data_IF_339419002275
#
_entry.id   IF_339419002275
#
_cell.length_a   1.000
_cell.length_b   1.000
_cell.length_c   1.000
_cell.angle_alpha   90.00
_cell.angle_beta   90.00
_cell.angle_gamma   90.00
#
_symmetry.space_group_name_H-M   'P 1'
#
loop_
_entity.id
_entity.type
_entity.pdbx_description
1 polymer ?
#
# COMPACT_ATOMS: atom_id res chain seq x y z
N UNK A 1 68.45 5.35 -20.17
CA UNK A 1 68.88 4.54 -19.07
C UNK A 1 67.38 4.85 -18.16
N UNK A 2 66.03 3.88 -17.83
CA UNK A 2 65.16 4.11 -16.90
C UNK A 2 64.06 4.92 -17.36
N UNK A 3 62.89 4.69 -17.31
CA UNK A 3 61.79 3.68 -17.36
C UNK A 3 60.91 3.12 -18.27
N UNK A 4 60.61 2.18 -18.67
CA UNK A 4 59.26 1.71 -18.96
C UNK A 4 58.01 1.91 -18.09
N UNK A 5 57.31 1.80 -18.67
CA UNK A 5 55.51 1.52 -18.05
C UNK A 5 54.71 1.90 -18.29
N UNK A 6 53.86 2.37 -19.70
CA UNK A 6 51.83 2.85 -19.34
C UNK A 6 52.03 2.77 -20.62
N UNK A 7 51.64 1.85 -21.91
CA UNK A 7 50.87 1.63 -22.86
C UNK A 7 50.72 0.65 -23.37
N UNK A 8 49.26 0.18 -22.42
CA UNK A 8 48.55 -0.93 -23.11
C UNK A 8 46.70 -0.92 -22.14
N UNK A 9 46.28 -0.29 -22.73
CA UNK A 9 44.82 -1.05 -22.54
C UNK A 9 44.19 -0.39 -23.73
N UNK A 10 43.32 -1.29 -24.65
CA UNK A 10 43.03 -0.97 -25.92
C UNK A 10 42.13 -2.88 -25.68
N UNK A 11 40.93 -2.85 -26.01
CA UNK A 11 40.38 -3.65 -26.29
C UNK A 11 40.05 -4.81 -25.64
N UNK A 12 38.77 -5.55 -24.91
CA UNK A 12 38.25 -7.00 -24.42
C UNK A 12 37.70 -6.90 -22.74
N UNK A 13 36.35 -6.27 -23.12
CA UNK A 13 35.41 -7.38 -22.90
C UNK A 13 33.98 -6.71 -23.21
N UNK A 14 33.75 -6.66 -24.25
CA UNK A 14 32.15 -6.71 -24.66
C UNK A 14 31.84 -8.54 -23.68
N UNK A 15 31.20 -8.33 -22.63
CA UNK A 15 30.01 -9.62 -21.97
C UNK A 15 28.90 -9.23 -22.38
N UNK A 16 27.99 -9.54 -23.07
CA UNK A 16 26.80 -9.63 -23.68
C UNK A 16 26.06 -10.38 -22.29
N UNK A 17 25.97 -9.21 -20.91
CA UNK A 17 24.66 -9.54 -20.46
C UNK A 17 23.28 -9.06 -21.10
N UNK A 18 22.83 -10.33 -22.42
CA UNK A 18 21.29 -10.27 -22.97
C UNK A 18 20.96 -10.04 -21.77
N UNK A 19 20.42 -9.73 -20.55
CA UNK A 19 19.40 -10.01 -19.30
C UNK A 19 18.44 -9.12 -19.98
N UNK A 20 17.28 -8.80 -20.30
CA UNK A 20 15.90 -7.99 -20.47
C UNK A 20 15.84 -6.98 -19.25
N UNK A 21 16.95 -5.95 -19.19
CA UNK A 21 17.40 -5.18 -17.97
C UNK A 21 16.20 -3.70 -18.12
N UNK A 22 15.32 -3.40 -17.29
CA UNK A 22 14.93 -2.44 -17.03
C UNK A 22 15.04 -1.14 -16.99
N UNK A 23 14.86 -0.23 -17.53
CA UNK A 23 15.37 1.41 -17.61
C UNK A 23 15.53 1.93 -15.95
N UNK A 24 16.33 2.22 -15.20
CA UNK A 24 16.72 3.04 -14.04
C UNK A 24 16.09 4.12 -14.31
N UNK A 25 14.86 4.86 -13.67
CA UNK A 25 14.28 6.13 -13.91
C UNK A 25 14.26 7.05 -13.17
N UNK A 26 14.03 6.57 -11.75
CA UNK A 26 13.54 7.75 -10.27
C UNK A 26 14.97 7.97 -9.76
N UNK A 27 14.72 9.48 -9.50
CA UNK A 27 15.65 10.05 -9.15
C UNK A 27 15.29 10.09 -7.50
N UNK A 28 16.19 10.27 -6.67
CA UNK A 28 16.03 10.47 -4.85
C UNK A 28 14.87 11.05 -4.80
N UNK A 29 14.82 12.09 -5.34
CA UNK A 29 13.18 12.96 -4.97
C UNK A 29 12.19 12.23 -5.14
N UNK A 30 12.18 11.25 -6.14
CA UNK A 30 11.21 10.62 -6.69
C UNK A 30 10.57 9.46 -5.45
N UNK A 31 12.31 8.78 -5.02
CA UNK A 31 11.97 7.75 -4.18
C UNK A 31 11.32 8.05 -2.82
N UNK A 32 11.89 9.31 -2.16
CA UNK A 32 11.20 10.09 -1.31
C UNK A 32 9.90 10.38 -1.34
N UNK A 33 9.66 10.74 -2.11
CA UNK A 33 8.13 11.21 -2.33
C UNK A 33 7.30 9.95 -2.78
N UNK A 34 7.35 9.00 -3.66
CA UNK A 34 6.66 8.00 -3.99
C UNK A 34 6.97 6.80 -2.31
N UNK A 35 7.89 7.04 -1.86
CA UNK A 35 7.36 6.11 -0.14
C UNK A 35 6.83 7.20 0.18
N UNK A 36 6.82 8.70 0.24
CA UNK A 36 5.88 9.80 1.52
C UNK A 36 4.16 9.51 0.82
N UNK A 37 4.17 9.30 -0.21
CA UNK A 37 2.77 9.49 -0.67
C UNK A 37 1.77 8.13 -1.34
N UNK A 38 2.81 7.22 -1.34
CA UNK A 38 2.07 5.72 -1.82
C UNK A 38 1.57 5.12 -0.66
N UNK A 39 1.64 5.74 0.35
CA UNK A 39 0.87 4.93 1.87
C UNK A 39 -0.33 6.08 2.13
N UNK A 40 -0.41 7.20 1.47
CA UNK A 40 -1.42 7.90 1.56
C UNK A 40 -2.57 8.01 0.50
N UNK A 41 -3.84 6.90 1.08
CA UNK A 41 -4.71 6.55 -0.30
C UNK A 41 -5.92 6.61 0.55
N UNK A 42 -7.12 5.83 0.09
CA UNK A 42 -8.35 5.79 -0.21
C UNK A 42 -8.38 5.04 1.46
N UNK A 43 -7.77 4.49 1.57
CA UNK A 43 -7.50 3.85 3.45
C UNK A 43 -7.49 4.84 4.42
N UNK A 44 -6.95 6.20 4.34
CA UNK A 44 -7.44 7.51 5.32
C UNK A 44 -8.68 7.89 5.03
N UNK A 45 -8.97 8.51 3.85
CA UNK A 45 -9.81 9.03 3.26
C UNK A 45 -11.16 8.78 3.42
N UNK A 46 -11.37 7.73 3.04
CA UNK A 46 -12.61 6.78 2.91
C UNK A 46 -12.81 5.78 3.94
N UNK A 47 -11.82 4.92 3.78
CA UNK A 47 -11.98 3.69 4.95
C UNK A 47 -11.63 4.04 6.11
N UNK A 48 -11.76 5.10 6.65
CA UNK A 48 -11.91 5.66 7.87
C UNK A 48 -13.27 6.01 8.45
N UNK A 49 -14.07 5.98 7.39
CA UNK A 49 -15.78 6.29 7.97
C UNK A 49 -16.22 4.89 8.69
N UNK A 50 -15.82 3.77 8.29
CA UNK A 50 -16.88 2.48 9.06
C UNK A 50 -15.97 2.30 10.24
N UNK A 51 -14.79 2.68 10.42
CA UNK A 51 -13.36 2.71 11.30
C UNK A 51 -14.23 3.45 12.50
N UNK A 52 -14.42 4.60 12.15
CA UNK A 52 -14.97 5.57 13.16
C UNK A 52 -16.70 5.58 13.44
N UNK A 53 -17.19 4.74 12.82
CA UNK A 53 -18.76 4.19 13.29
C UNK A 53 -18.30 3.22 14.16
N UNK A 54 -16.92 2.42 14.13
CA UNK A 54 -17.17 0.97 14.71
C UNK A 54 -16.20 1.58 16.08
N UNK A 55 -15.52 2.47 16.19
CA UNK A 55 -14.63 2.60 17.65
C UNK A 55 -15.25 3.46 17.82
N UNK A 56 -15.68 4.80 17.26
CA UNK A 56 -15.69 6.14 17.98
C UNK A 56 -14.59 6.68 17.87
N UNK A 57 -14.23 7.73 18.91
CA UNK A 57 -13.01 8.82 19.35
C UNK A 57 -11.71 6.74 19.23
N UNK A 58 -12.20 6.49 20.24
CA UNK A 58 -11.13 5.33 20.03
C UNK A 58 -10.43 4.79 19.04
N UNK A 59 -11.21 5.03 17.79
CA UNK A 59 -10.30 4.97 16.82
C UNK A 59 -9.04 5.36 16.30
N UNK A 60 -8.29 6.57 17.78
CA UNK A 60 -7.22 7.11 17.52
C UNK A 60 -6.51 6.15 18.14
N UNK A 61 -6.24 5.15 19.21
CA UNK A 61 -5.61 3.94 19.79
C UNK A 61 -6.00 3.38 19.11
N UNK A 62 -6.75 2.92 18.36
CA UNK A 62 -6.59 1.34 16.88
C UNK A 62 -5.30 2.13 15.75
N UNK A 63 -5.24 3.09 15.41
CA UNK A 63 -4.41 3.84 14.52
C UNK A 63 -3.22 4.12 14.99
N UNK A 64 -3.13 3.79 16.28
CA UNK A 64 -1.76 4.15 17.44
C UNK A 64 -1.21 2.59 17.46
N UNK A 65 -1.45 1.55 17.42
CA UNK A 65 -1.51 0.15 18.01
C UNK A 65 -1.27 -0.32 16.60
N UNK A 66 -2.07 -0.22 15.63
CA UNK A 66 -2.02 -0.52 13.83
C UNK A 66 -0.55 -0.31 13.80
N UNK A 67 -0.10 1.13 13.72
CA UNK A 67 0.55 1.86 13.60
C UNK A 67 2.21 1.61 13.89
N UNK A 68 2.12 1.14 15.29
CA UNK A 68 3.39 0.52 16.14
C UNK A 68 3.67 -0.84 15.24
N UNK A 69 2.01 -2.02 14.81
CA UNK A 69 2.65 -3.18 14.39
C UNK A 69 3.12 -3.04 13.39
N UNK A 70 2.87 -2.14 11.87
CA UNK A 70 3.48 -1.52 11.13
C UNK A 70 4.69 -1.03 10.73
N UNK A 71 5.01 0.02 11.86
CA UNK A 71 6.28 -0.29 11.96
C UNK A 71 7.54 -1.57 12.41
N UNK A 72 7.05 -1.56 12.84
CA UNK A 72 7.64 -2.96 13.41
C UNK A 72 7.95 -3.85 11.98
N UNK A 73 6.72 -4.11 11.40
CA UNK A 73 7.37 -4.76 10.12
C UNK A 73 8.05 -3.95 9.13
N UNK A 74 7.80 -2.61 9.09
CA UNK A 74 8.60 -2.07 7.66
C UNK A 74 10.26 -1.87 8.20
N UNK A 75 10.26 -1.66 10.02
CA UNK A 75 11.51 -2.34 9.94
C UNK A 75 12.38 -3.65 10.22
N UNK A 76 11.06 -4.53 9.94
CA UNK A 76 11.87 -5.95 9.99
C UNK A 76 12.19 -6.19 8.35
N UNK A 77 11.85 -4.74 7.52
CA UNK A 77 11.63 -5.31 6.27
C UNK A 77 12.82 -4.60 5.66
N UNK A 78 13.14 -3.21 6.43
CA UNK A 78 14.01 -2.68 6.30
C UNK A 78 15.45 -2.99 6.95
N UNK A 79 15.58 -3.99 7.53
CA UNK A 79 16.60 -4.78 7.67
C UNK A 79 17.04 -5.53 6.66
N UNK A 80 16.35 -6.52 6.48
CA UNK A 80 16.65 -7.34 5.14
C UNK A 80 17.04 -6.37 3.90
N UNK A 81 16.27 -5.28 3.48
CA UNK A 81 16.96 -4.47 1.96
C UNK A 81 18.66 -3.88 2.54
N UNK A 82 18.22 -2.89 3.46
CA UNK A 82 19.70 -3.02 3.90
C UNK A 82 20.45 -3.50 3.57
N UNK A 83 20.68 -4.75 3.86
CA UNK A 83 21.88 -5.84 3.88
C UNK A 83 21.64 -6.09 2.52
N UNK A 84 20.32 -6.66 1.81
CA UNK A 84 20.40 -6.79 0.24
C UNK A 84 19.89 -6.27 -0.77
N UNK A 85 19.74 -4.94 -1.10
CA UNK A 85 18.93 -3.88 -1.97
C UNK A 85 18.60 -4.99 -3.44
N UNK A 86 17.78 -5.91 -3.54
CA UNK A 86 17.18 -6.14 -4.93
C UNK A 86 15.90 -6.01 -4.99
N UNK A 87 15.33 -5.76 -6.06
CA UNK A 87 13.92 -5.26 -6.67
C UNK A 87 12.73 -6.51 -6.74
N UNK A 88 12.98 -7.79 -6.32
CA UNK A 88 12.15 -7.99 -5.64
C UNK A 88 11.65 -8.55 -4.11
N UNK A 89 12.41 -7.46 -3.28
CA UNK A 89 12.36 -6.96 -1.86
C UNK A 89 11.96 -9.06 -1.10
N UNK A 90 10.38 -8.31 -0.44
CA UNK A 90 10.30 -9.69 0.38
C UNK A 90 9.89 -11.01 -0.18
N UNK A 91 9.85 -10.89 -1.55
CA UNK A 91 9.54 -11.87 -2.19
C UNK A 91 10.66 -12.86 -2.72
N UNK A 92 11.99 -11.89 -2.54
CA UNK A 92 13.21 -12.67 -3.09
C UNK A 92 13.43 -12.64 -1.76
N UNK A 93 13.29 -12.45 -0.72
CA UNK A 93 13.76 -12.90 0.60
C UNK A 93 12.97 -14.17 1.32
N UNK A 94 11.79 -14.27 0.82
CA UNK A 94 11.18 -15.75 0.82
C UNK A 94 11.63 -16.44 0.60
N UNK A 95 11.93 -16.35 -0.90
CA UNK A 95 12.58 -17.25 -1.57
C UNK A 95 13.88 -17.89 -1.40
N UNK A 96 15.28 -16.76 -0.73
CA UNK A 96 16.13 -17.34 -0.64
C UNK A 96 16.25 -17.58 0.59
N UNK A 97 15.67 -17.60 1.64
CA UNK A 97 16.02 -18.06 3.06
C UNK A 97 14.64 -18.68 3.99
N UNK A 98 13.34 -18.90 2.76
CA UNK A 98 12.59 -19.99 3.48
C UNK A 98 12.47 -21.42 2.22
N UNK A 99 12.43 -20.47 1.12
CA UNK A 99 12.52 -21.68 0.11
C UNK A 99 11.21 -21.32 -0.87
N UNK A 100 11.26 -21.83 -2.18
CA UNK A 100 11.08 -21.87 -3.20
C UNK A 100 9.22 -21.21 -3.24
N UNK A 101 8.42 -21.99 -2.89
CA UNK A 101 7.03 -21.97 -2.25
C UNK A 101 6.97 -20.97 -1.72
N UNK A 102 7.96 -20.50 -0.38
CA UNK A 102 7.33 -19.36 0.09
C UNK A 102 7.92 -18.10 -0.73
N UNK A 103 8.91 -17.69 -1.86
CA UNK A 103 9.18 -16.55 -2.90
C UNK A 103 7.61 -16.53 -3.75
N UNK A 104 7.05 -17.75 -4.14
CA UNK A 104 6.07 -17.88 -5.30
C UNK A 104 4.98 -17.46 -4.50
N UNK A 105 4.98 -17.95 -3.48
CA UNK A 105 3.45 -17.38 -2.69
C UNK A 105 3.48 -15.81 -1.92
N UNK A 106 4.66 -15.70 -2.07
CA UNK A 106 4.52 -14.25 -1.17
C UNK A 106 4.80 -13.30 -2.42
N UNK A 107 5.18 -13.24 -3.81
CA UNK A 107 5.36 -12.62 -4.87
C UNK A 107 3.42 -12.69 -5.59
N UNK A 108 3.18 -13.76 -5.53
CA UNK A 108 2.24 -13.76 -6.76
C UNK A 108 0.63 -13.15 -5.47
N UNK A 109 0.50 -13.39 -4.11
CA UNK A 109 0.02 -12.29 -3.34
C UNK A 109 0.08 -11.41 -3.26
N UNK A 110 1.36 -11.03 -3.18
CA UNK A 110 1.23 -9.23 -3.75
C UNK A 110 0.64 -8.62 -4.85
N UNK A 111 1.31 -9.16 -5.53
CA UNK A 111 0.58 -9.19 -7.29
C UNK A 111 -0.80 -9.14 -7.12
N UNK A 112 -1.66 -10.09 -6.67
CA UNK A 112 -2.71 -10.37 -6.45
C UNK A 112 -3.26 -9.21 -5.20
N UNK A 113 -2.62 -8.85 -4.67
CA UNK A 113 -3.44 -7.75 -3.57
C UNK A 113 -3.17 -6.38 -4.34
N UNK A 114 -2.28 -5.80 -5.15
CA UNK A 114 -1.66 -4.47 -5.84
C UNK A 114 -2.65 -4.59 -6.92
N UNK A 115 -3.74 -5.63 -7.50
CA UNK A 115 -4.50 -5.69 -8.50
C UNK A 115 -5.91 -5.51 -7.60
N UNK A 116 -6.28 -6.19 -6.46
CA UNK A 116 -7.46 -5.78 -5.54
C UNK A 116 -7.80 -3.91 -5.38
N UNK A 117 -6.59 -3.60 -4.43
CA UNK A 117 -5.98 -1.93 -4.10
C UNK A 117 -6.52 -1.38 -5.16
N UNK A 118 -5.79 -1.84 -6.60
CA UNK A 118 -6.48 -0.85 -7.78
C UNK A 118 -7.76 -0.90 -8.53
N UNK A 119 -8.54 -2.31 -7.67
CA UNK A 119 -9.70 -1.66 -7.89
C UNK A 119 -10.45 -0.93 -6.80
N UNK A 120 -10.09 -1.08 -5.61
CA UNK A 120 -10.68 -0.46 -4.59
C UNK A 120 -10.35 1.36 -4.94
N UNK A 121 -8.89 1.58 -5.22
CA UNK A 121 -8.88 3.01 -5.53
C UNK A 121 -9.38 3.25 -6.93
N UNK A 122 -10.06 2.78 -7.92
CA UNK A 122 -10.98 3.04 -8.96
C UNK A 122 -12.56 3.08 -8.73
N UNK A 123 -12.87 2.17 -7.83
CA UNK A 123 -13.98 2.42 -7.15
C UNK A 123 -14.22 3.20 -6.41
N UNK A 124 -13.14 3.87 -4.93
CA UNK A 124 -13.39 5.14 -4.82
C UNK A 124 -13.27 6.36 -5.41
N UNK A 125 -12.24 6.05 -6.35
CA UNK A 125 -12.43 6.98 -7.29
C UNK A 125 -13.97 8.22 -8.05
N UNK A 126 -14.50 6.99 -8.32
CA UNK A 126 -16.18 6.76 -8.51
C UNK A 126 -17.07 7.45 -7.29
N UNK A 127 -16.64 6.86 -6.41
CA UNK A 127 -17.70 7.70 -4.66
C UNK A 127 -16.91 8.98 -4.86
N UNK A 128 -15.95 9.68 -5.37
CA UNK A 128 -15.87 10.98 -5.04
C UNK A 128 -15.91 11.70 -6.42
N UNK A 129 -16.12 11.41 -7.61
CA UNK A 129 -17.02 11.81 -8.73
C UNK A 129 -18.19 12.31 -8.41
N UNK A 130 -18.97 10.85 -7.90
CA UNK A 130 -20.72 11.24 -6.99
C UNK A 130 -20.50 12.50 -5.88
N UNK A 131 -19.67 13.34 -5.77
CA UNK A 131 -19.58 14.03 -4.92
C UNK A 131 -19.93 15.75 -5.92
N UNK A 132 -19.72 15.44 -7.04
CA UNK A 132 -20.10 16.53 -8.12
C UNK A 132 -21.39 16.21 -8.92
N UNK A 133 -20.80 14.91 -9.12
CA UNK A 133 -21.61 14.45 -10.46
C UNK A 133 -22.83 13.13 -9.40
N UNK A 134 -23.55 13.29 -8.88
CA UNK A 134 -24.24 12.34 -7.97
C UNK A 134 -25.31 11.32 -9.13
N UNK A 135 -25.72 11.79 -9.94
CA UNK A 135 -26.73 11.23 -11.14
C UNK A 135 -25.91 9.89 -12.03
N UNK A 136 -24.67 10.16 -11.68
CA UNK A 136 -23.39 9.48 -12.36
C UNK A 136 -23.03 8.24 -11.96
N UNK A 137 -23.21 6.90 -12.01
CA UNK A 137 -22.67 5.33 -11.57
C UNK A 137 -21.43 5.14 -11.41
N UNK A 138 -20.82 4.92 -10.34
CA UNK A 138 -19.46 4.83 -9.58
C UNK A 138 -18.77 3.92 -11.40
N UNK A 139 -19.51 3.16 -11.96
CA UNK A 139 -18.65 2.14 -12.84
C UNK A 139 -18.02 3.04 -13.84
N UNK A 140 -19.27 4.13 -14.22
CA UNK A 140 -18.35 4.89 -15.72
C UNK A 140 -17.58 5.88 -15.20
N UNK A 141 -17.02 6.15 -13.76
CA UNK A 141 -15.96 6.63 -13.53
C UNK A 141 -14.80 5.77 -13.42
N UNK A 142 -15.23 4.64 -12.69
CA UNK A 142 -14.16 3.45 -12.56
C UNK A 142 -13.22 3.08 -13.95
N UNK A 143 -14.47 3.28 -15.04
CA UNK A 143 -13.69 2.85 -16.28
C UNK A 143 -13.37 3.74 -16.92
N UNK A 144 -13.59 4.98 -16.97
CA UNK A 144 -12.83 6.17 -17.29
C UNK A 144 -11.41 6.13 -16.71
N UNK A 145 -11.46 6.31 -15.25
CA UNK A 145 -10.26 6.46 -14.64
C UNK A 145 -9.33 5.26 -15.54
N UNK A 146 -9.55 4.09 -15.16
CA UNK A 146 -9.52 3.00 -16.11
C UNK A 146 -8.19 3.51 -16.98
N UNK A 147 -9.19 3.59 -17.95
CA UNK A 147 -8.52 3.62 -19.42
C UNK A 147 -7.42 4.71 -19.47
N UNK A 148 -8.25 5.73 -18.60
CA UNK A 148 -6.98 6.85 -18.85
C UNK A 148 -5.28 6.67 -17.88
N UNK A 149 -5.46 5.91 -16.83
CA UNK A 149 -4.53 5.48 -16.34
C UNK A 149 -3.35 4.30 -17.15
N UNK A 150 -3.83 3.24 -17.81
CA UNK A 150 -3.44 2.18 -18.43
C UNK A 150 -3.14 3.09 -20.05
N UNK A 151 -3.71 3.64 -20.26
CA UNK A 151 -3.06 4.18 -21.59
C UNK A 151 -1.69 5.40 -21.49
N UNK A 152 -2.09 5.79 -20.19
CA UNK A 152 -0.92 6.83 -19.88
C UNK A 152 0.66 5.40 -19.57
N UNK A 153 0.16 4.39 -18.91
CA UNK A 153 1.37 3.74 -18.34
C UNK A 153 1.77 3.18 -19.86
N UNK A 154 1.26 2.95 -20.87
CA UNK A 154 1.97 2.50 -22.11
C UNK A 154 2.86 3.46 -22.53
N UNK A 155 2.67 4.50 -22.12
CA UNK A 155 3.51 5.31 -23.07
C UNK A 155 4.61 5.84 -23.10
N UNK A 156 4.45 6.02 -21.25
CA UNK A 156 5.99 6.49 -21.01
C UNK A 156 6.17 6.67 -19.50
N UNK A 157 6.98 5.58 -19.00
CA UNK A 157 7.54 4.95 -18.15
C UNK A 157 8.16 6.99 -16.69
N UNK A 158 9.07 7.62 -17.72
CA UNK A 158 9.66 8.13 -16.94
C UNK A 158 8.58 9.70 -16.89
N UNK A 159 7.01 9.89 -17.23
CA UNK A 159 5.84 10.32 -16.93
C UNK A 159 5.53 10.21 -15.58
N UNK A 160 5.25 9.09 -15.40
CA UNK A 160 4.63 8.42 -14.18
C UNK A 160 6.05 8.88 -12.99
N UNK A 161 7.10 8.99 -12.87
CA UNK A 161 7.70 9.51 -11.78
C UNK A 161 7.43 11.10 -11.69
N UNK A 162 7.47 11.59 -12.39
CA UNK A 162 7.37 13.51 -12.44
C UNK A 162 6.04 13.74 -11.66
N UNK A 163 4.77 12.97 -12.73
CA UNK A 163 3.47 12.75 -11.92
C UNK A 163 3.28 12.58 -10.28
N UNK A 164 3.90 11.72 -10.02
CA UNK A 164 3.63 10.88 -8.38
C UNK A 164 4.76 11.70 -7.73
N UNK A 165 5.58 12.80 -8.27
CA UNK A 165 6.20 13.82 -7.55
C UNK A 165 4.93 14.64 -7.43
N UNK A 166 4.38 15.29 -7.99
CA UNK A 166 3.14 16.26 -8.08
C UNK A 166 2.07 15.46 -6.83
N UNK A 167 1.60 14.71 -7.41
CA UNK A 167 0.69 14.08 -6.39
C UNK A 167 1.06 13.70 -5.08
N UNK A 168 2.12 13.16 -4.78
CA UNK A 168 2.48 13.31 -3.49
C UNK A 168 2.67 14.52 -2.69
N UNK A 169 3.34 15.86 -3.40
CA UNK A 169 3.35 17.09 -3.12
C UNK A 169 1.72 17.58 -2.20
N UNK A 170 1.46 17.50 -3.53
CA UNK A 170 -0.60 18.30 -3.43
C UNK A 170 -0.89 16.83 -2.19
N UNK A 171 -0.88 15.58 -1.89
CA UNK A 171 -1.49 15.14 -0.87
C UNK A 171 -0.53 15.43 0.68
N UNK A 172 0.54 15.86 0.96
CA UNK A 172 1.04 16.35 1.61
C UNK A 172 0.93 17.66 2.44
N UNK A 173 0.56 18.32 1.18
CA UNK A 173 0.24 20.08 1.29
C UNK A 173 -1.55 20.46 2.19
N UNK A 174 -2.48 19.11 1.49
CA UNK A 174 -3.59 18.91 1.58
C UNK A 174 -3.66 18.78 2.83
N UNK A 175 -2.77 17.30 3.12
CA UNK A 175 -3.30 17.06 4.97
C UNK A 175 -2.75 18.41 5.93
N UNK A 176 -1.94 18.81 5.01
CA UNK A 176 -1.12 19.96 6.55
C UNK A 176 -1.85 21.30 6.46
N UNK A 177 -2.30 21.46 5.54
CA UNK A 177 -3.54 22.76 4.94
C UNK A 177 -4.48 22.25 5.76
N UNK A 178 -5.64 20.91 5.36
CA UNK A 178 -6.67 20.85 6.39
C UNK A 178 -6.10 20.80 7.87
N UNK A 179 -5.28 20.19 8.31
CA UNK A 179 -4.86 20.63 9.91
C UNK A 179 -4.76 21.46 10.15
N UNK A 180 -4.17 22.26 9.71
CA UNK A 180 -3.43 23.95 10.11
C UNK A 180 -5.49 24.57 10.33
N UNK A 181 -5.55 24.77 8.97
CA UNK A 181 -7.06 25.06 8.75
C UNK A 181 -8.83 24.89 9.95
N UNK A 182 -8.57 23.65 10.16
CA UNK A 182 -8.95 22.91 11.32
C UNK A 182 -8.48 23.35 12.54
N UNK A 183 -7.22 23.62 13.14
CA UNK A 183 -6.92 23.89 14.52
C UNK A 183 -7.51 25.75 14.35
N UNK A 184 -7.52 26.25 13.37
CA UNK A 184 -7.87 27.62 13.23
C UNK A 184 -9.51 27.92 13.05
N UNK A 185 -10.16 27.04 12.66
CA UNK A 185 -11.83 26.83 13.05
C UNK A 185 -11.76 26.67 14.40
N UNK A 186 -11.22 25.68 15.30
CA UNK A 186 -11.38 25.49 16.35
C UNK A 186 -10.78 26.50 17.16
N UNK A 187 -9.59 26.95 17.36
CA UNK A 187 -9.08 27.68 18.17
C UNK A 187 -10.03 29.33 18.03
N UNK A 188 -10.01 29.63 16.75
CA UNK A 188 -11.10 30.86 16.33
C UNK A 188 -12.28 30.69 16.41
N UNK A 189 -12.63 29.95 17.53
CA UNK A 189 -14.51 29.53 17.20
C UNK A 189 -15.32 29.84 15.95
N UNK A 190 -14.40 29.66 14.71
CA UNK A 190 -14.99 29.65 13.38
C UNK A 190 -15.44 28.32 13.29
N UNK A 191 -15.33 27.11 14.20
CA UNK A 191 -15.81 25.81 13.62
C UNK A 191 -17.34 25.78 13.70
N UNK A 192 -18.47 26.45 14.34
CA UNK A 192 -19.54 26.54 14.76
C UNK A 192 -19.71 25.74 16.15
N UNK A 193 -21.15 25.59 16.60
CA UNK A 193 -21.17 25.66 17.86
C UNK A 193 -21.17 24.09 17.71
N UNK A 194 -20.66 22.65 17.06
CA UNK A 194 -20.50 21.56 17.37
C UNK A 194 -19.25 21.54 17.20
N UNK A 195 -18.23 22.32 16.68
CA UNK A 195 -16.99 22.23 16.95
C UNK A 195 -16.14 22.34 18.73
N UNK A 196 -15.81 20.80 18.99
CA UNK A 196 -14.93 21.35 20.16
C UNK A 196 -14.23 20.18 20.34
N UNK A 197 -12.89 20.01 21.62
CA UNK A 197 -12.24 18.98 22.03
C UNK A 197 -13.00 18.25 22.43
N UNK A 198 -14.13 18.89 23.38
CA UNK A 198 -14.96 18.00 23.99
C UNK A 198 -15.67 16.71 23.18
N UNK A 199 -15.78 16.77 22.01
CA UNK A 199 -16.50 15.60 21.03
C UNK A 199 -15.61 14.71 21.17
N UNK A 200 -14.47 14.55 21.40
CA UNK A 200 -13.57 13.32 21.69
C UNK A 200 -13.54 12.59 22.77
N UNK A 201 -14.61 13.10 23.71
CA UNK A 201 -15.32 12.05 24.50
C UNK A 201 -16.75 12.34 25.39
N UNK A 202 -17.12 13.58 25.00
CA UNK A 202 -18.80 14.26 25.53
C UNK A 202 -19.83 12.78 24.44
N UNK A 203 -19.82 12.25 23.41
CA UNK A 203 -20.22 11.58 22.75
C UNK A 203 -20.24 10.32 23.32
N UNK A 204 -20.18 10.01 24.66
CA UNK A 204 -20.34 8.34 25.22
C UNK A 204 -18.70 8.32 25.69
N UNK A 205 -17.83 9.00 26.15
CA UNK A 205 -16.54 8.82 26.16
C UNK A 205 -15.74 8.08 25.06
N UNK A 206 -14.10 8.06 25.51
CA UNK A 206 -13.61 7.99 24.42
C UNK A 206 -13.61 6.42 24.28
N UNK A 207 -14.20 5.97 24.97
CA UNK A 207 -14.38 3.95 24.30
C UNK A 207 -15.88 4.31 24.57
N UNK A 208 -16.56 5.13 23.52
CA UNK A 208 -18.46 5.02 23.47
C UNK A 208 -18.68 3.86 22.99
N UNK A 209 -18.23 2.80 21.71
CA UNK A 209 -18.57 1.50 21.68
C UNK A 209 -17.81 0.55 22.61
N UNK A 210 -17.28 0.83 23.47
CA UNK A 210 -16.32 -0.15 24.05
C UNK A 210 -15.64 -0.72 23.45
N UNK A 211 -14.72 -1.35 24.43
CA UNK A 211 -13.48 -2.06 23.55
C UNK A 211 -13.51 -3.49 22.54
N UNK A 212 -14.77 -3.42 22.43
CA UNK A 212 -15.58 -4.90 21.27
C UNK A 212 -15.27 -3.84 20.06
N UNK A 213 -15.82 -2.77 20.29
CA UNK A 213 -15.72 -1.40 18.79
C UNK A 213 -14.48 -1.40 18.20
N UNK A 214 -13.82 -0.81 19.44
CA UNK A 214 -12.56 -0.87 19.30
C UNK A 214 -11.51 -1.97 18.54
N UNK A 215 -11.62 -3.04 19.43
CA UNK A 215 -11.18 -4.59 18.36
C UNK A 215 -11.35 -5.08 16.91
N UNK A 216 -12.82 -4.97 16.92
CA UNK A 216 -13.06 -4.89 15.48
C UNK A 216 -12.63 -4.09 14.41
N UNK A 217 -13.03 -2.26 15.01
CA UNK A 217 -12.16 -1.70 14.05
C UNK A 217 -10.86 -1.63 13.67
N UNK A 218 -10.04 -2.76 14.55
CA UNK A 218 -8.56 -2.95 13.92
C UNK A 218 -8.33 -3.52 12.39
N UNK A 219 -9.23 -4.36 12.04
CA UNK A 219 -9.51 -5.16 10.84
C UNK A 219 -9.25 -4.29 9.82
N UNK A 220 -10.74 -3.02 9.96
CA UNK A 220 -10.99 -2.32 8.73
C UNK A 220 -9.58 -1.00 8.47
N UNK A 221 -9.11 -0.86 10.23
CA UNK A 221 -8.02 0.49 9.93
C UNK A 221 -6.42 -0.51 8.94
N UNK A 222 -6.55 -1.40 9.55
CA UNK A 222 -5.12 -2.35 8.59
C UNK A 222 -5.45 -2.01 7.11
N UNK A 223 -6.43 -1.55 6.71
CA UNK A 223 -6.80 -1.50 4.81
C UNK A 223 -5.66 0.00 4.87
N UNK A 224 -5.45 0.73 5.88
CA UNK A 224 -5.21 2.25 5.76
C UNK A 224 -3.38 2.09 5.58
N UNK A 225 -2.84 1.21 6.32
CA UNK A 225 -1.52 0.70 6.37
C UNK A 225 -1.00 -0.07 4.89
N UNK A 226 -1.88 -0.20 4.08
CA UNK A 226 -1.25 -0.75 3.03
C UNK A 226 -0.63 0.14 2.36
N UNK A 227 0.26 -0.54 1.33
CA UNK A 227 1.49 0.22 0.65
C UNK A 227 2.80 0.66 0.94
N UNK A 228 2.74 0.73 2.71
CA UNK A 228 4.11 0.61 2.94
C UNK A 228 5.31 -0.19 2.62
N UNK A 229 5.38 -1.23 2.10
CA UNK A 229 6.10 -1.92 1.60
C UNK A 229 6.52 -1.26 0.45
N UNK A 230 6.16 -0.81 -0.52
CA UNK A 230 6.47 -0.20 -1.42
C UNK A 230 7.69 0.33 -1.20
N UNK A 231 8.42 0.62 -0.09
CA UNK A 231 10.14 0.93 0.29
C UNK A 231 10.49 -0.15 0.13
N UNK A 232 9.84 -1.26 0.40
CA UNK A 232 11.12 -2.77 0.03
C UNK A 232 11.34 -2.92 -1.27
N UNK A 233 10.43 -2.42 -2.45
CA UNK A 233 10.54 -2.25 -4.04
C UNK A 233 12.20 -1.60 -4.55
N UNK A 234 11.05 -0.45 -3.98
CA UNK A 234 12.02 1.33 -4.18
C UNK A 234 13.44 0.88 -4.24
N UNK A 235 13.72 0.24 -2.87
CA UNK A 235 15.06 0.38 -2.20
C UNK A 235 16.01 -0.02 -3.51
N UNK A 236 15.78 -0.71 -4.29
CA UNK A 236 16.60 -1.41 -4.96
C UNK A 236 16.83 -0.11 -6.36
N UNK A 237 16.07 0.73 -6.26
CA UNK A 237 16.22 1.93 -7.57
C UNK A 237 17.46 2.91 -6.53
N UNK A 238 17.24 3.02 -5.00
CA UNK A 238 17.88 3.90 -4.41
C UNK A 238 19.06 3.68 -5.26
N UNK A 239 20.09 5.13 -4.65
CA UNK A 239 21.64 5.36 -5.22
C UNK A 239 22.18 5.07 -4.05
N UNK A 240 21.97 4.99 -2.59
CA UNK A 240 22.64 5.06 -1.18
C UNK A 240 21.15 3.89 -0.30
N UNK A 241 20.95 2.73 -0.63
CA UNK A 241 20.43 2.22 0.10
C UNK A 241 20.33 2.11 1.80
N UNK A 242 22.08 2.25 1.85
CA UNK A 242 22.20 2.13 3.53
C UNK A 242 21.94 3.16 4.54
N UNK A 243 21.43 4.64 3.98
CA UNK A 243 20.85 5.99 4.33
C UNK A 243 19.54 5.97 3.88
N UNK A 244 19.37 6.06 3.03
CA UNK A 244 17.85 6.02 2.28
C UNK A 244 16.54 5.15 3.15
N UNK A 245 17.04 4.02 2.92
CA UNK A 245 15.85 3.04 3.11
C UNK A 245 15.87 3.04 5.23
N UNK A 246 16.73 3.48 5.88
CA UNK A 246 16.50 3.38 7.09
C UNK A 246 16.01 4.68 7.76
N UNK A 247 16.10 5.81 6.93
CA UNK A 247 15.35 6.86 7.16
C UNK A 247 14.11 6.73 6.49
N UNK A 248 13.77 6.31 5.44
CA UNK A 248 12.61 6.46 5.25
C UNK A 248 11.30 4.90 5.78
N UNK A 249 12.18 4.33 6.28
CA UNK A 249 11.18 3.09 7.61
C UNK A 249 11.32 4.38 8.84
N UNK A 250 11.85 5.30 9.48
CA UNK A 250 12.04 5.80 10.14
C UNK A 250 10.97 6.97 10.16
N UNK A 251 10.48 7.22 9.21
CA UNK A 251 9.87 8.31 8.63
C UNK A 251 8.43 7.89 8.88
N UNK A 252 8.18 6.74 9.25
CA UNK A 252 6.84 6.31 8.62
C UNK A 252 6.08 6.63 10.13
N UNK A 253 6.74 6.87 11.25
CA UNK A 253 6.34 7.03 12.47
C UNK A 253 5.96 8.60 11.99
N UNK A 254 6.34 9.21 11.88
CA UNK A 254 5.98 10.88 11.48
C UNK A 254 4.93 10.78 10.63
N UNK A 255 4.92 9.66 9.77
CA UNK A 255 3.52 9.62 9.26
C UNK A 255 2.62 9.17 9.87
N UNK A 256 2.58 8.55 10.39
CA UNK A 256 1.57 7.89 11.23
C UNK A 256 1.02 8.99 12.35
N UNK A 257 1.88 9.44 12.79
CA UNK A 257 1.62 10.64 13.87
C UNK A 257 0.69 11.92 13.35
N UNK A 258 1.34 12.22 11.66
CA UNK A 258 0.59 13.78 11.37
C UNK A 258 -0.77 13.13 10.44
N UNK A 259 -0.61 12.21 10.04
CA UNK A 259 -1.31 11.70 8.80
C UNK A 259 -2.53 11.05 9.69
N UNK A 260 -2.30 10.39 10.26
CA UNK A 260 -3.78 9.66 10.93
C UNK A 260 -3.97 10.13 12.38
N UNK A 261 -2.99 10.10 12.87
CA UNK A 261 -3.45 10.77 14.29
C UNK A 261 -4.28 12.17 14.73
N UNK A 262 -2.87 12.74 14.22
CA UNK A 262 -3.52 14.33 13.99
C UNK A 262 -4.70 14.89 13.28
N UNK A 263 -4.59 14.61 11.73
CA UNK A 263 -6.12 14.26 10.89
C UNK A 263 -7.21 14.44 11.75
N UNK A 264 -7.04 13.36 12.58
CA UNK A 264 -8.58 12.42 13.03
C UNK A 264 -8.50 12.98 14.63
N UNK A 265 -7.80 13.66 14.88
CA UNK A 265 -7.66 14.81 15.98
C UNK A 265 -8.55 15.90 15.73
N UNK A 266 -8.74 16.43 14.96
CA UNK A 266 -8.63 17.65 14.17
C UNK A 266 -9.86 17.13 14.16
N UNK A 267 -10.43 16.26 13.19
CA UNK A 267 -11.29 15.87 12.55
C UNK A 267 -12.65 15.43 13.12
N UNK A 268 -12.08 15.04 14.68
CA UNK A 268 -13.17 14.41 15.76
C UNK A 268 -13.61 15.71 16.14
N UNK A 269 -12.60 16.73 16.95
CA UNK A 269 -12.99 17.78 17.58
C UNK A 269 -13.91 18.71 16.65
N UNK A 270 -13.23 18.72 15.31
CA UNK A 270 -14.48 19.46 14.49
C UNK A 270 -16.18 19.08 14.11
N UNK A 271 -16.23 17.24 14.45
CA UNK A 271 -17.59 16.89 14.17
C UNK A 271 -17.95 15.70 14.79
N UNK A 272 -18.74 15.79 15.60
CA UNK A 272 -19.24 14.56 16.28
C UNK A 272 -19.56 13.19 15.67
N UNK A 273 -18.60 12.34 16.34
CA UNK A 273 -18.20 10.75 15.57
C UNK A 273 -19.53 10.18 15.14
N UNK A 274 -20.81 10.48 16.30
CA UNK A 274 -21.70 9.77 15.76
C UNK A 274 -22.63 10.76 14.55
N UNK A 275 -22.40 11.68 14.34
CA UNK A 275 -22.68 12.22 12.82
C UNK A 275 -21.86 11.39 11.47
N UNK A 276 -21.06 11.18 11.43
CA UNK A 276 -20.11 10.48 10.60
C UNK A 276 -20.66 9.46 9.86
N UNK A 277 -21.03 9.45 8.68
CA UNK A 277 -21.62 8.33 7.75
C UNK A 277 -20.07 7.31 7.33
N UNK A 278 -20.78 6.10 6.42
CA UNK A 278 -19.64 5.26 6.21
C UNK A 278 -19.55 5.14 4.81
N UNK A 279 -20.57 6.35 3.95
CA UNK A 279 -20.79 6.02 2.35
C UNK A 279 -19.57 6.88 1.82
N UNK A 280 -19.68 7.97 2.30
CA UNK A 280 -18.72 9.35 2.06
C UNK A 280 -17.67 9.60 2.54
N UNK A 281 -16.56 10.59 1.82
CA UNK A 281 -15.02 10.69 2.97
C UNK A 281 -15.42 11.92 4.00
N UNK A 282 -15.09 10.85 5.11
CA UNK A 282 -15.45 12.11 6.60
C UNK A 282 -15.11 13.72 6.78
N UNK A 283 -13.49 13.48 5.90
CA UNK A 283 -12.84 14.65 5.59
C UNK A 283 -13.47 15.62 4.57
N UNK A 284 -13.94 15.33 3.30
CA UNK A 284 -15.17 15.96 2.69
C UNK A 284 -16.01 16.40 3.16
N UNK A 285 -16.70 15.42 4.30
CA UNK A 285 -18.84 15.71 4.67
C UNK A 285 -18.51 16.33 5.79
N UNK A 286 -17.07 16.57 6.57
CA UNK A 286 -17.33 18.03 7.61
C UNK A 286 -17.04 19.55 6.96
N UNK A 287 -16.30 19.85 6.22
CA UNK A 287 -16.41 20.63 5.38
C UNK A 287 -17.49 21.04 4.47
N UNK A 288 -18.23 20.14 4.23
CA UNK A 288 -19.40 20.57 3.35
C UNK A 288 -20.44 21.14 4.26
N UNK A 289 -20.28 20.37 5.16
CA UNK A 289 -21.33 20.24 7.05
C UNK A 289 -21.36 22.12 7.16
N UNK A 290 -20.21 22.27 7.84
CA UNK A 290 -19.79 23.61 8.13
C UNK A 290 -20.17 24.82 6.58
N UNK A 291 -20.60 24.54 5.66
CA UNK A 291 -21.29 25.45 4.81
C UNK A 291 -19.51 25.95 4.01
N UNK A 292 -18.32 25.23 3.96
CA UNK A 292 -17.51 25.55 3.41
C UNK A 292 -17.11 24.44 1.86
N UNK A 293 -18.09 24.89 0.78
CA UNK A 293 -18.40 23.94 0.08
C UNK A 293 -17.33 23.88 -1.19
N UNK A 294 -16.24 25.42 -0.89
CA UNK A 294 -15.08 25.59 -1.72
C UNK A 294 -13.88 24.20 -1.11
N UNK A 295 -13.78 24.78 -0.12
CA UNK A 295 -13.08 23.73 1.01
C UNK A 295 -12.86 22.18 0.76
N UNK A 296 -14.56 21.88 0.56
CA UNK A 296 -15.21 20.24 0.40
C UNK A 296 -14.10 20.13 -0.82
N UNK A 297 -14.95 21.20 -1.61
CA UNK A 297 -15.06 20.30 -2.97
C UNK A 297 -13.26 20.13 -3.55
N UNK A 298 -12.31 21.39 -2.89
CA UNK A 298 -11.22 21.57 -2.99
C UNK A 298 -10.46 19.87 -2.42
N UNK A 299 -10.58 19.57 -0.86
CA UNK A 299 -10.44 18.60 -0.76
C UNK A 299 -10.73 16.94 -1.45
N UNK A 300 -11.64 16.79 -1.85
CA UNK A 300 -12.51 15.97 -2.57
C UNK A 300 -11.02 16.06 -3.75
N UNK A 301 -11.89 17.02 -4.91
CA UNK A 301 -10.22 16.76 -5.66
C UNK A 301 -8.87 16.01 -5.23
N UNK A 302 -8.37 16.38 -3.96
CA UNK A 302 -7.12 16.16 -3.60
C UNK A 302 -7.12 14.35 -3.74
N UNK A 303 -8.52 14.40 -2.36
CA UNK A 303 -8.54 13.00 -2.42
C UNK A 303 -8.54 12.04 -3.53
N UNK A 304 -9.24 12.70 -4.93
CA UNK A 304 -9.18 11.85 -6.02
C UNK A 304 -7.96 11.76 -6.45
N UNK A 305 -7.43 12.74 -6.50
CA UNK A 305 -5.94 13.14 -7.12
C UNK A 305 -4.86 11.84 -6.06
N UNK A 306 -5.17 11.58 -4.94
CA UNK A 306 -4.50 10.87 -4.12
C UNK A 306 -4.74 9.42 -4.64
N UNK A 307 -6.01 9.16 -5.05
CA UNK A 307 -6.30 7.43 -5.22
C UNK A 307 -6.19 7.42 -6.26
N UNK A 308 -6.37 7.80 -7.55
CA UNK A 308 -5.39 7.46 -9.01
C UNK A 308 -3.91 7.96 -9.01
N UNK A 309 -3.43 8.35 -7.93
CA UNK A 309 -1.93 8.57 -7.63
C UNK A 309 -1.60 6.86 -7.10
N UNK A 310 -2.24 6.17 -6.26
CA UNK A 310 -2.46 4.88 -5.83
C UNK A 310 -2.29 4.05 -6.29
N UNK A 311 -3.43 4.48 -7.39
CA UNK A 311 -3.47 2.93 -8.67
C UNK A 311 -2.60 2.82 -9.71
N UNK A 312 -2.07 4.64 -10.21
CA UNK A 312 -1.14 4.36 -11.16
C UNK A 312 0.16 4.02 -10.34
N UNK A 313 0.76 3.84 -8.70
CA UNK A 313 1.79 3.37 -8.31
C UNK A 313 1.65 1.51 -8.49
N UNK A 314 0.38 0.99 -8.47
CA UNK A 314 -0.16 -0.06 -8.23
C UNK A 314 0.18 -0.24 -9.76
N UNK A 315 -0.60 0.19 -11.05
CA UNK A 315 -0.15 -0.75 -12.10
C UNK A 315 1.42 -1.21 -12.60
N UNK A 316 1.90 0.51 -11.97
CA UNK A 316 3.41 -0.03 -11.89
C UNK A 316 4.46 -1.16 -11.71
N UNK A 317 3.83 -1.20 -10.49
CA UNK A 317 4.53 -2.18 -9.25
C UNK A 317 3.72 -3.81 -9.62
N UNK A 318 2.64 -3.58 -10.11
CA UNK A 318 2.12 -5.32 -10.37
C UNK A 318 2.86 -5.51 -11.86
N UNK A 319 3.07 -4.74 -13.04
CA UNK A 319 3.66 -4.73 -14.12
C UNK A 319 5.24 -5.24 -13.81
N UNK A 320 5.62 -4.92 -13.03
CA UNK A 320 7.62 -5.39 -12.65
C UNK A 320 6.97 -6.96 -11.83
N UNK A 321 6.12 -6.65 -10.47
CA UNK A 321 6.24 -7.92 -10.17
C UNK A 321 6.00 -9.01 -10.68
N UNK A 322 4.70 -8.86 -11.12
CA UNK A 322 4.46 -10.13 -12.70
C UNK A 322 5.70 -10.25 -13.21
N UNK A 323 6.20 -9.42 -14.28
CA UNK A 323 7.51 -9.72 -14.65
C UNK A 323 9.00 -10.26 -14.16
N UNK A 324 9.12 -9.91 -13.00
CA UNK A 324 9.91 -10.18 -12.04
C UNK A 324 10.30 -11.50 -11.53
N UNK A 325 8.33 -11.96 -11.23
CA UNK A 325 7.87 -13.40 -11.02
C UNK A 325 8.38 -14.27 -12.57
N UNK A 326 7.97 -13.59 -13.90
CA UNK A 326 8.14 -14.50 -14.71
C UNK A 326 9.77 -14.88 -15.31
N UNK A 327 10.81 -13.95 -14.97
CA UNK A 327 12.45 -13.97 -15.67
C UNK A 327 13.00 -15.47 -14.00
N UNK A 328 12.04 -15.27 -12.65
CA UNK A 328 12.45 -16.19 -12.01
C UNK A 328 11.65 -17.67 -12.22
N UNK A 329 10.51 -17.69 -13.79
CA UNK A 329 10.35 -19.01 -13.90
C UNK A 329 9.37 -19.57 -13.02
N UNK A 330 8.55 -18.56 -11.96
CA UNK A 330 7.85 -18.90 -11.03
C UNK A 330 6.46 -17.98 -12.02
N UNK A 331 6.30 -17.68 -13.03
CA UNK A 331 5.36 -16.95 -13.85
C UNK A 331 4.94 -17.62 -15.24
N UNK A 332 4.74 -17.83 -16.23
CA UNK A 332 4.43 -17.80 -17.72
C UNK A 332 5.25 -17.04 -18.38
N UNK A 333 6.31 -17.66 -19.57
CA UNK A 333 7.66 -17.40 -20.05
C UNK A 333 6.92 -16.15 -20.98
N UNK A 334 5.79 -15.83 -21.15
CA UNK A 334 5.47 -14.64 -22.21
C UNK A 334 4.82 -13.48 -21.50
N UNK A 335 5.33 -13.90 -20.78
CA UNK A 335 5.75 -12.34 -19.38
C UNK A 335 6.92 -11.59 -19.35
N UNK A 336 8.08 -12.64 -19.72
CA UNK A 336 8.75 -12.09 -19.77
C UNK A 336 9.89 -10.88 -20.95
N UNK A 337 8.46 -10.72 -21.65
CA UNK A 337 8.81 -10.05 -22.80
C UNK A 337 8.69 -8.10 -22.75
N UNK A 338 9.72 -7.70 -22.76
CA UNK A 338 9.72 -6.06 -22.44
C UNK A 338 9.28 -5.44 -24.28
N UNK A 339 8.70 -4.51 -24.11
CA UNK A 339 8.91 -3.28 -25.55
C UNK A 339 9.76 -2.89 -25.62
N UNK A 340 10.15 -2.27 -26.56
CA UNK A 340 11.47 -1.22 -26.87
C UNK A 340 11.83 -0.42 -25.79
N UNK A 341 10.53 0.18 -25.39
CA UNK A 341 10.46 1.27 -24.56
C UNK A 341 10.63 1.04 -22.46
N UNK A 342 11.42 -0.82 -22.44
CA UNK A 342 11.50 -1.07 -21.34
C UNK A 342 10.27 -1.55 -20.69
N UNK A 343 9.08 -1.43 -20.87
CA UNK A 343 7.44 -1.52 -20.36
C UNK A 343 7.23 -3.02 -20.67
N UNK A 344 7.08 -3.94 -19.63
CA UNK A 344 6.48 -5.49 -20.41
C UNK A 344 4.96 -5.20 -20.15
N UNK A 345 4.86 -4.91 -21.13
CA UNK A 345 3.33 -5.03 -22.21
C UNK A 345 2.30 -6.25 -21.75
N UNK A 346 2.87 -7.22 -21.54
CA UNK A 346 1.84 -8.17 -21.25
C UNK A 346 1.43 -8.34 -19.87
N UNK A 347 2.73 -8.00 -18.91
CA UNK A 347 2.18 -8.09 -17.72
C UNK A 347 1.17 -7.10 -17.07
N UNK A 348 1.62 -6.02 -17.96
CA UNK A 348 0.50 -5.06 -17.72
C UNK A 348 -1.02 -5.05 -18.28
N UNK A 349 -0.68 -5.61 -19.55
CA UNK A 349 -1.77 -5.88 -20.26
C UNK A 349 -2.94 -7.07 -19.36
N UNK A 350 -2.45 -8.11 -18.51
CA UNK A 350 -2.75 -8.87 -17.85
C UNK A 350 -3.47 -8.37 -16.65
N UNK A 351 -2.65 -8.00 -16.04
CA UNK A 351 -2.74 -7.35 -14.29
C UNK A 351 -4.19 -5.87 -14.98
N UNK A 352 -4.28 -5.34 -16.23
CA UNK A 352 -5.40 -4.20 -16.37
C UNK A 352 -6.49 -5.50 -17.03
N UNK A 353 -6.09 -6.38 -17.50
CA UNK A 353 -7.46 -7.40 -17.98
C UNK A 353 -8.46 -8.14 -16.41
N UNK A 354 -7.61 -8.19 -15.41
CA UNK A 354 -8.34 -8.88 -13.92
C UNK A 354 -8.57 -7.62 -13.62
N UNK A 355 -7.91 -6.07 -13.38
CA UNK A 355 -8.07 -5.05 -13.07
C UNK A 355 -9.75 -4.00 -13.23
N UNK A 356 -9.96 -4.84 -14.75
CA UNK A 356 -10.88 -3.93 -15.04
C UNK A 356 -12.54 -4.75 -14.86
N UNK A 357 -12.05 -5.91 -14.24
CA UNK A 357 -13.04 -6.76 -13.56
C UNK A 357 -14.19 -5.47 -12.51
N UNK A 358 -12.78 -5.06 -11.95
CA UNK A 358 -13.90 -3.71 -11.47
C UNK A 358 -15.30 -2.76 -11.44
N UNK A 359 -14.90 -2.35 -13.07
CA UNK A 359 -15.74 -2.16 -13.67
C UNK A 359 -17.37 -2.88 -13.62
N UNK A 360 -17.73 -4.15 -13.67
CA UNK A 360 -18.29 -4.86 -13.38
C UNK A 360 -18.61 -5.50 -12.00
N UNK A 361 -18.05 -5.41 -10.92
CA UNK A 361 -18.12 -4.91 -9.82
C UNK A 361 -18.94 -3.99 -9.45
N UNK A 362 -18.07 -2.68 -10.02
CA UNK A 362 -19.31 -1.49 -9.40
C UNK A 362 -20.41 -1.70 -10.07
N UNK A 363 -20.87 -2.31 -10.98
CA UNK A 363 -21.72 -2.13 -11.59
C UNK A 363 -23.03 -3.18 -11.53
N UNK A 364 -22.84 -4.05 -10.91
CA UNK A 364 -23.30 -5.53 -9.80
C UNK A 364 -23.61 -4.97 -8.38
N UNK A 365 -22.66 -4.45 -8.12
CA UNK A 365 -22.49 -4.10 -6.55
C UNK A 365 -22.17 -2.66 -6.17
N UNK A 366 -22.55 -1.76 -6.50
CA UNK A 366 -22.21 -0.22 -6.71
C UNK A 366 -21.80 -0.24 -5.22
N UNK A 367 -22.98 -0.16 -4.09
CA UNK A 367 -22.89 -0.30 -2.76
C UNK A 367 -22.40 -1.15 -2.00
N UNK A 368 -21.64 -2.19 -2.36
CA UNK A 368 -20.54 -2.85 -1.61
C UNK A 368 -19.31 -3.27 -2.12
N UNK A 369 -18.93 -2.82 -3.42
CA UNK A 369 -17.81 -2.90 -4.31
C UNK A 369 -16.94 -2.11 -3.29
N UNK A 370 -16.59 -1.51 -2.94
CA UNK A 370 -15.54 -0.76 -1.99
C UNK A 370 -15.42 -1.63 -0.81
N UNK A 371 -16.33 -1.77 0.37
CA UNK A 371 -16.38 -2.55 1.46
C UNK A 371 -15.83 -4.32 1.20
N UNK A 372 -16.24 -5.07 -0.12
CA UNK A 372 -15.90 -6.38 -0.63
C UNK A 372 -14.32 -5.98 -1.39
N UNK A 373 -13.91 -5.08 -1.58
CA UNK A 373 -12.57 -5.23 -2.61
C UNK A 373 -11.62 -4.84 -0.85
N UNK A 374 -11.78 -3.84 0.16
CA UNK A 374 -11.51 -3.83 1.29
C UNK A 374 -10.61 -4.68 1.80
N UNK A 375 -12.01 -5.80 2.07
CA UNK A 375 -12.29 -6.97 2.74
C UNK A 375 -10.90 -7.74 1.90
N UNK A 376 -10.98 -8.05 0.98
CA UNK A 376 -9.64 -8.98 -0.06
C UNK A 376 -8.29 -7.88 0.24
N UNK A 377 -8.10 -6.99 -0.13
CA UNK A 377 -7.36 -6.41 0.20
C UNK A 377 -6.61 -6.77 1.54
N UNK A 378 -7.67 -6.39 2.52
CA UNK A 378 -6.93 -6.62 4.14
C UNK A 378 -6.71 -8.09 4.23
N UNK A 379 -7.23 -9.04 3.97
CA UNK A 379 -7.15 -10.27 3.94
C UNK A 379 -5.33 -10.79 3.21
N UNK A 380 -5.48 -10.02 1.81
CA UNK A 380 -4.36 -10.36 1.39
C UNK A 380 -2.97 -9.54 1.75
N UNK A 381 -3.33 -8.31 2.40
CA UNK A 381 -2.23 -7.60 3.02
C UNK A 381 -1.67 -8.63 4.51
N UNK A 382 -2.77 -9.09 5.02
CA UNK A 382 -2.33 -10.08 6.19
C UNK A 382 -1.04 -11.06 6.15
N UNK A 383 -1.80 -12.19 4.70
CA UNK A 383 -0.98 -12.62 4.60
C UNK A 383 0.69 -11.96 5.19
N UNK A 384 0.73 -11.16 3.03
CA UNK A 384 2.00 -10.29 3.01
C UNK A 384 2.89 -10.22 4.82
N UNK A 385 2.16 -9.41 4.89
CA UNK A 385 2.98 -9.03 6.03
C UNK A 385 3.42 -10.63 7.25
N UNK A 386 2.93 -11.16 7.23
CA UNK A 386 2.87 -12.82 7.84
C UNK A 386 3.98 -13.38 7.36
N UNK A 387 4.32 -13.36 6.19
CA UNK A 387 5.52 -13.73 5.11
C UNK A 387 6.80 -12.67 5.43
N UNK A 388 6.77 -11.29 5.59
CA UNK A 388 7.63 -10.70 5.72
C UNK A 388 8.25 -10.60 7.14
N UNK A 389 7.33 -11.35 8.31
CA UNK A 389 7.92 -11.95 9.64
C UNK A 389 8.42 -12.92 9.11
N UNK A 390 7.90 -13.63 8.55
CA UNK A 390 8.76 -15.05 8.64
C UNK A 390 10.09 -14.81 8.20
N UNK A 391 9.73 -14.60 6.94
CA UNK A 391 10.90 -14.28 6.03
C UNK A 391 12.29 -13.68 6.71
N UNK A 392 11.94 -12.50 7.71
CA UNK A 392 12.66 -11.93 8.60
C UNK A 392 13.69 -12.84 9.49
N UNK A 393 12.60 -13.66 10.03
CA UNK A 393 13.22 -14.69 11.03
C UNK A 393 13.54 -15.85 10.51
N UNK A 394 14.39 -15.92 9.16
CA UNK A 394 14.97 -17.20 8.64
C UNK A 394 16.23 -16.09 8.12
N UNK A 395 15.99 -15.14 7.71
CA UNK A 395 16.99 -14.10 7.54
C UNK A 395 17.99 -14.25 8.55
N UNK A 396 17.97 -13.34 9.82
CA UNK A 396 18.42 -13.39 10.96
C UNK A 396 19.55 -14.30 11.32
N UNK A 397 18.04 -15.98 11.25
CA UNK A 397 18.75 -17.08 11.28
C UNK A 397 19.85 -17.67 10.43
N UNK A 398 19.75 -17.19 9.57
CA UNK A 398 20.90 -17.18 8.12
C UNK A 398 22.37 -16.64 9.07
N UNK A 399 21.96 -15.33 8.77
CA UNK A 399 22.77 -14.19 9.38
C UNK A 399 23.55 -14.77 10.75
N UNK A 400 23.42 -15.05 11.41
CA UNK A 400 23.69 -15.43 12.93
C UNK A 400 24.39 -16.69 12.60
N UNK A 401 24.47 -17.48 11.52
CA UNK A 401 24.95 -18.81 10.86
C UNK A 401 26.27 -18.69 10.16
N UNK A 402 26.26 -17.16 9.83
CA UNK A 402 27.56 -16.58 8.88
C UNK A 402 28.23 -15.67 9.99
N UNK A 403 27.35 -15.38 11.27
CA UNK A 403 28.42 -15.01 12.22
C UNK A 403 28.26 -13.25 11.74
N UNK A 404 27.49 -13.01 11.15
CA UNK A 404 27.35 -11.38 10.67
C UNK A 404 26.39 -10.77 11.58
N UNK A 405 26.31 -9.14 11.97
CA UNK A 405 25.27 -8.48 12.51
C UNK A 405 25.00 -7.43 11.33
N UNK A 406 23.64 -7.68 11.39
CA UNK A 406 22.66 -6.40 10.89
C UNK A 406 23.51 -5.13 10.50
N UNK A 407 23.75 -4.10 9.96
CA UNK A 407 23.70 -2.55 10.09
C UNK A 407 23.18 -2.04 10.56
N UNK A 408 21.67 -2.34 9.48
CA UNK A 408 19.96 -1.39 10.32
C UNK A 408 19.60 -2.74 11.49
N UNK A 409 19.17 -2.61 12.58
CA UNK A 409 18.68 -3.86 13.23
C UNK A 409 17.00 -3.51 13.15
N UNK A 410 16.43 -4.20 13.27
CA UNK A 410 14.72 -4.75 13.56
C UNK A 410 14.95 -4.39 15.10
N UNK A 411 13.68 -3.87 15.29
CA UNK A 411 13.22 -3.52 17.13
C UNK A 411 12.91 -4.66 17.84
N UNK A 412 12.86 -5.16 18.70
CA UNK A 412 12.53 -6.26 19.54
C UNK A 412 12.80 -7.25 18.83
N UNK A 413 13.96 -8.02 18.15
CA UNK A 413 13.90 -9.10 17.41
C UNK A 413 14.11 -10.46 18.53
N UNK A 414 13.72 -11.57 18.61
CA UNK A 414 12.99 -11.90 17.83
C UNK A 414 11.56 -11.56 18.15
N UNK A 415 11.37 -11.09 19.44
CA UNK A 415 9.76 -10.88 20.22
C UNK A 415 8.49 -10.33 19.09
N UNK A 416 9.57 -9.00 18.77
CA UNK A 416 8.95 -7.82 17.62
C UNK A 416 8.56 -8.75 16.55
N UNK A 417 8.62 -9.68 16.13
CA UNK A 417 8.14 -10.90 14.83
C UNK A 417 7.46 -11.56 15.27
N UNK A 418 6.96 -12.36 16.47
CA UNK A 418 6.13 -13.33 17.18
C UNK A 418 4.62 -12.15 17.38
N UNK A 419 5.44 -11.19 18.05
CA UNK A 419 4.18 -10.15 17.86
C UNK A 419 3.52 -9.14 17.05
N UNK A 420 4.24 -9.71 15.73
CA UNK A 420 3.53 -8.98 14.67
C UNK A 420 2.81 -10.34 13.95
N UNK A 421 3.22 -11.36 13.97
CA UNK A 421 2.19 -12.57 13.38
C UNK A 421 1.32 -13.04 14.49
N UNK A 422 1.50 -12.87 15.83
CA UNK A 422 0.27 -12.84 16.10
C UNK A 422 -0.97 -11.88 16.56
N UNK A 423 -0.35 -11.05 16.19
CA UNK A 423 -1.33 -9.33 15.80
C UNK A 423 -2.09 -9.30 14.51
N UNK A 424 -1.40 -9.84 13.68
CA UNK A 424 -1.90 -10.27 12.43
C UNK A 424 -2.75 -11.41 11.98
N UNK A 425 -2.93 -12.62 12.51
CA UNK A 425 -3.31 -13.89 12.93
C UNK A 425 -4.62 -13.26 13.64
N UNK A 426 -4.59 -12.71 14.76
CA UNK A 426 -5.75 -12.36 15.97
C UNK A 426 -6.74 -11.22 14.68
N UNK A 427 -6.40 -10.21 13.68
CA UNK A 427 -6.73 -10.18 12.79
C UNK A 427 -7.64 -10.50 12.00
N UNK A 428 -6.84 -11.39 11.23
CA UNK A 428 -7.68 -12.21 10.77
C UNK A 428 -8.89 -13.69 11.14
N UNK A 429 -8.82 -13.44 12.51
CA UNK A 429 -9.49 -14.36 13.43
C UNK A 429 -10.90 -13.23 13.53
N UNK A 430 -10.54 -12.10 13.91
CA UNK A 430 -11.75 -10.82 14.08
C UNK A 430 -12.37 -11.26 12.53
N UNK A 431 -11.84 -10.80 11.55
CA UNK A 431 -12.29 -10.78 10.28
C UNK A 431 -13.42 -12.29 9.90
N UNK A 432 -12.87 -13.28 10.47
CA UNK A 432 -13.68 -14.25 10.00
C UNK A 432 -15.25 -14.29 11.47
N UNK A 433 -15.23 -13.16 12.29
CA UNK A 433 -16.44 -13.11 13.16
C UNK A 433 -17.59 -11.72 12.49
N UNK A 434 -16.72 -11.11 11.75
CA UNK A 434 -17.19 -9.82 10.95
C UNK A 434 -18.00 -10.20 9.63
N UNK A 435 -19.43 -10.23 9.39
CA UNK A 435 -19.44 -10.65 8.22
C UNK A 435 -19.64 -9.68 7.33
N UNK A 436 -19.23 -8.81 7.05
CA UNK A 436 -18.41 -7.96 5.70
C UNK A 436 -17.32 -8.58 5.08
N UNK A 437 -16.06 -9.19 5.83
CA UNK A 437 -14.78 -9.40 6.10
C UNK A 437 -14.61 -11.29 5.99
N UNK A 438 -15.76 -11.70 6.39
CA UNK A 438 -15.78 -13.19 6.76
C UNK A 438 -15.23 -14.05 5.73
N UNK A 439 -16.22 -13.64 4.34
CA UNK A 439 -15.78 -14.31 3.39
C UNK A 439 -14.41 -14.08 2.48
N UNK A 440 -13.54 -13.00 2.43
CA UNK A 440 -12.46 -12.84 2.29
C UNK A 440 -11.49 -13.55 3.29
N UNK A 441 -11.75 -13.47 4.37
CA UNK A 441 -11.28 -14.35 5.60
C UNK A 441 -10.79 -15.79 5.25
N UNK A 442 -11.76 -16.20 4.43
CA UNK A 442 -12.35 -17.86 4.71
C UNK A 442 -12.16 -17.88 3.05
N UNK A 443 -11.38 -17.24 2.41
CA UNK A 443 -11.16 -17.45 0.57
C UNK A 443 -9.39 -17.24 1.04
N UNK A 444 -8.49 -16.75 2.18
CA UNK A 444 -7.51 -16.62 2.02
C UNK A 444 -6.55 -18.22 2.16
N UNK A 445 -7.00 -18.74 2.84
CA UNK A 445 -6.52 -20.58 2.76
C UNK A 445 -6.62 -21.15 1.27
N UNK A 446 -8.21 -20.78 0.74
CA UNK A 446 -8.45 -21.55 -0.34
C UNK A 446 -7.13 -20.89 -1.44
N UNK A 447 -7.17 -19.40 -1.38
CA UNK A 447 -5.82 -19.08 -2.23
C UNK A 447 -4.50 -19.21 -2.00
N UNK A 448 -4.28 -19.86 -0.64
CA UNK A 448 -2.86 -20.31 -0.35
C UNK A 448 -2.87 -21.59 -1.05
N UNK A 449 -3.54 -22.56 -0.73
CA UNK A 449 -3.92 -23.97 -1.18
C UNK A 449 -4.07 -23.70 -2.96
N UNK A 450 -4.50 -23.06 -3.60
CA UNK A 450 -4.55 -22.70 -5.33
C UNK A 450 -3.66 -22.36 -5.66
N UNK A 451 -2.56 -21.35 -5.11
CA UNK A 451 -0.85 -21.08 -5.55
C UNK A 451 -0.19 -22.29 -4.96
N UNK A 452 -0.75 -23.31 -3.97
CA UNK A 452 0.28 -23.80 -4.03
C UNK A 452 0.01 -25.48 -5.27
N UNK A 453 -1.11 -25.21 -5.68
CA UNK A 453 -1.33 -26.18 -6.38
C UNK A 453 -0.60 -25.89 -7.65
N UNK A 454 -0.82 -24.51 -8.46
CA UNK A 454 -0.69 -23.77 -9.32
C UNK A 454 1.20 -23.95 -9.55
N UNK A 455 1.52 -23.39 -7.80
CA UNK A 455 3.11 -23.91 -8.05
C UNK A 455 3.85 -25.29 -8.23
N UNK A 456 2.73 -26.54 -7.42
CA UNK A 456 3.10 -27.40 -7.99
C UNK A 456 3.01 -28.23 -9.78
N UNK A 457 1.66 -27.61 -10.20
CA UNK A 457 1.68 -27.44 -11.24
C UNK A 457 2.99 -27.03 -12.61
N UNK A 458 3.41 -25.88 -12.05
CA UNK A 458 4.35 -25.70 -12.66
C UNK A 458 5.84 -26.17 -12.88
N UNK A 459 6.11 -26.75 -11.79
CA UNK A 459 7.41 -27.05 -11.53
C UNK A 459 7.23 -28.79 -11.62
N UNK A 460 5.88 -29.53 -12.35
CA UNK A 460 6.18 -30.52 -12.79
C UNK A 460 6.94 -30.40 -14.27
N UNK A 461 7.85 -31.87 -14.13
CA UNK A 461 9.17 -31.74 -15.09
C UNK A 461 8.18 -32.11 -16.44
N UNK A 462 8.70 -30.94 -17.18
CA UNK A 462 8.33 -31.42 -18.82
C UNK A 462 8.45 -32.80 -19.17
N UNK A 463 7.27 -33.59 -19.18
CA UNK A 463 8.18 -34.81 -19.56
C UNK A 463 8.72 -34.57 -21.09
N UNK A 464 9.96 -34.95 -21.79
CA UNK A 464 10.50 -35.18 -22.95
C UNK A 464 9.39 -35.37 -23.98
N UNK A 465 8.90 -35.16 -24.81
CA UNK A 465 7.95 -35.62 -25.77
C UNK A 465 9.01 -36.09 -26.95
#
# INVERSE_FOLDING_TARGET
>A
MKNASKVSEHSADTASDSGSTLQRGLKNRHIQLIALGGAIGTGLFLGIGPAIQMAGPAVLLGYGVAGIIAFLIMRQLGEMVVEEPVSGSFAHFAFKYWGPFAGFLSGWNYWAMFVLVGMAELTAAGIYMQYWFPDVPTWIWAAAFFIIINAVNLVNVRLYGETEFWFALIKVLAIIGMIGFGLWMLFGGHGGEKASFDNLWSHGGFFATGWNGLILSLAVIMFSFGGLELIGITAAEASEPHTTIPKAVNQVVYRILLFYIGSLVVLLALYPWVDIKADSSPFVMIFHNLNSNLVASALNFVILVASLSVYNSGVYSNSRMLFGLSVQGNAPAFLTRVSRRGVPVNSLLLSGAITSLVVLVNYILPKEAFGLLMALVVATLLLNWIMISLAHLKFRAAMRRKGRDPQFKALLYPFGNYLCIAFMLMILVLMCTMDGMRLSAILLPAWIVFLFVAFRALRRPQKRA
#
